data_IF_129322125190
#
_entry.id   IF_129322125190
#
_cell.length_a   1.000
_cell.length_b   1.000
_cell.length_c   1.000
_cell.angle_alpha   90.00
_cell.angle_beta   90.00
_cell.angle_gamma   90.00
#
_symmetry.space_group_name_H-M   'P 1'
#
loop_
_entity.id
_entity.type
_entity.pdbx_description
1 polymer ?
#
# COMPACT_ATOMS: atom_id res chain seq x y z
N UNK A 1 7.56 11.95 5.05
CA UNK A 1 7.01 11.59 3.93
C UNK A 1 8.23 11.89 2.99
N UNK A 2 8.22 13.01 2.35
CA UNK A 2 8.91 13.99 1.26
C UNK A 2 10.44 12.83 1.15
N UNK A 3 10.98 13.68 2.46
CA UNK A 3 12.05 12.89 2.46
C UNK A 3 12.83 11.72 2.60
N UNK A 4 11.26 10.49 2.77
CA UNK A 4 11.62 9.26 2.52
C UNK A 4 11.20 8.75 0.76
N UNK A 5 10.22 9.31 0.11
CA UNK A 5 10.16 9.06 -1.15
C UNK A 5 10.70 9.64 -2.14
N UNK A 6 10.59 10.91 -1.95
CA UNK A 6 11.51 11.81 -2.71
C UNK A 6 13.19 11.60 -2.91
N UNK A 7 13.72 11.90 -1.36
CA UNK A 7 15.13 12.13 -1.40
C UNK A 7 15.73 10.88 -1.18
N UNK A 8 14.91 9.37 -0.54
CA UNK A 8 15.65 7.89 -0.36
C UNK A 8 15.44 6.94 -1.48
N UNK A 9 14.57 6.99 -2.18
CA UNK A 9 13.72 6.52 -2.86
C UNK A 9 13.57 6.60 -4.44
N UNK A 10 13.87 8.21 -4.43
CA UNK A 10 14.03 8.74 -5.64
C UNK A 10 12.79 8.66 -6.39
N UNK A 11 11.04 9.02 -5.65
CA UNK A 11 10.18 9.52 -6.79
C UNK A 11 9.97 11.19 -7.53
N UNK A 12 9.59 11.32 -8.12
CA UNK A 12 9.95 12.07 -9.00
C UNK A 12 8.49 13.53 -8.53
N UNK A 13 8.94 13.92 -7.13
CA UNK A 13 8.08 14.45 -6.10
C UNK A 13 7.78 16.17 -6.21
N UNK A 14 7.64 16.74 -7.11
CA UNK A 14 7.05 18.29 -7.35
C UNK A 14 7.00 19.03 -6.02
N UNK A 15 7.92 19.20 -5.40
CA UNK A 15 7.96 20.24 -3.67
C UNK A 15 8.57 21.81 -3.68
N UNK A 16 7.96 22.88 -3.56
CA UNK A 16 8.52 24.29 -3.59
C UNK A 16 9.19 24.03 -1.54
N UNK A 17 8.26 23.40 -0.99
CA UNK A 17 8.74 23.34 0.26
C UNK A 17 8.67 22.16 1.16
N UNK A 18 9.44 21.31 0.12
CA UNK A 18 9.99 20.13 0.99
C UNK A 18 8.98 18.74 1.69
N UNK A 19 7.74 18.99 0.73
CA UNK A 19 6.58 18.21 1.58
C UNK A 19 6.34 17.46 0.59
N UNK A 20 5.56 16.32 1.21
CA UNK A 20 4.79 15.48 0.00
C UNK A 20 3.50 15.81 0.84
N UNK A 21 2.81 16.13 -0.38
CA UNK A 21 1.56 16.38 -0.05
C UNK A 21 0.40 16.26 -1.57
N UNK A 22 -0.71 16.27 -1.75
CA UNK A 22 -1.86 15.94 -2.61
C UNK A 22 -3.01 16.65 -2.00
N UNK A 23 -3.97 16.10 -3.40
CA UNK A 23 -5.44 16.63 -2.61
C UNK A 23 -6.29 15.82 -1.90
N UNK A 24 -5.83 14.27 -2.04
CA UNK A 24 -6.30 13.92 -1.19
C UNK A 24 -5.89 13.50 0.20
N UNK A 25 -4.96 14.20 0.95
CA UNK A 25 -4.26 14.59 2.16
C UNK A 25 -5.53 15.25 2.79
N UNK A 26 -6.01 16.11 2.78
CA UNK A 26 -7.31 16.91 3.06
C UNK A 26 -8.68 15.98 3.53
N UNK A 27 -8.60 14.58 2.82
CA UNK A 27 -9.90 14.10 2.54
C UNK A 27 -9.60 12.44 3.58
N UNK A 28 -8.23 12.63 3.85
CA UNK A 28 -7.77 11.44 4.84
C UNK A 28 -7.19 11.29 6.29
N UNK A 29 -7.77 10.42 6.83
CA UNK A 29 -6.62 10.42 7.90
C UNK A 29 -5.87 9.38 8.35
N UNK A 30 -4.98 10.44 8.98
CA UNK A 30 -3.28 10.18 8.92
C UNK A 30 -3.12 9.40 10.53
N UNK A 31 -2.49 8.59 10.62
CA UNK A 31 -1.90 7.78 11.49
C UNK A 31 -0.63 7.77 11.66
N UNK A 32 -0.06 8.13 13.05
CA UNK A 32 1.22 8.92 13.21
C UNK A 32 2.08 8.11 14.36
N UNK A 33 2.98 7.75 14.38
CA UNK A 33 3.81 7.56 15.48
C UNK A 33 5.33 8.54 15.20
N UNK A 34 4.79 8.51 17.23
CA UNK A 34 5.87 9.90 17.18
C UNK A 34 6.93 9.25 18.82
N UNK A 35 7.77 9.64 18.47
CA UNK A 35 8.70 9.91 19.31
C UNK A 35 8.58 10.81 20.75
N UNK A 36 8.30 9.95 21.88
CA UNK A 36 8.02 10.83 23.27
C UNK A 36 8.91 11.45 23.80
N UNK A 37 10.13 11.54 23.15
CA UNK A 37 11.37 12.42 23.89
C UNK A 37 11.06 13.95 22.97
N UNK A 38 10.93 14.04 21.81
CA UNK A 38 11.02 14.91 21.26
C UNK A 38 10.11 15.46 20.19
N UNK A 39 8.56 14.47 20.24
CA UNK A 39 7.57 14.71 19.37
C UNK A 39 7.66 14.08 18.08
N UNK A 40 8.73 13.93 17.28
CA UNK A 40 9.21 13.82 16.24
C UNK A 40 8.41 12.68 15.67
N UNK A 41 7.82 12.80 14.40
CA UNK A 41 6.77 11.87 13.81
C UNK A 41 7.87 10.93 12.75
N UNK A 42 7.83 9.69 12.93
CA UNK A 42 9.27 8.81 13.01
C UNK A 42 8.07 7.46 11.77
N UNK A 43 7.04 7.41 11.89
CA UNK A 43 6.22 6.79 11.04
C UNK A 43 5.00 7.41 10.97
N UNK A 44 4.07 6.94 9.44
CA UNK A 44 3.00 7.56 8.72
C UNK A 44 2.55 6.55 8.31
N UNK A 45 0.77 6.78 8.17
CA UNK A 45 0.11 6.38 7.34
C UNK A 45 -1.21 7.43 6.71
N UNK A 46 -1.32 7.18 5.92
CA UNK A 46 -2.34 7.91 5.06
C UNK A 46 -3.47 6.98 4.73
N UNK A 47 -4.62 7.15 5.36
CA UNK A 47 -5.52 6.26 5.37
C UNK A 47 -6.96 7.01 5.23
N UNK A 48 -7.71 6.73 3.71
CA UNK A 48 -8.83 7.33 2.83
C UNK A 48 -10.23 6.65 3.20
N UNK A 49 -11.19 6.61 3.77
CA UNK A 49 -12.61 6.19 3.91
C UNK A 49 -13.00 6.17 2.82
N UNK A 50 -14.27 5.25 2.80
CA UNK A 50 -15.39 5.65 2.26
C UNK A 50 -15.90 6.95 1.75
N UNK A 51 -15.90 7.03 2.72
CA UNK A 51 -16.67 8.63 2.91
C UNK A 51 -15.43 9.74 2.43
N UNK A 52 -14.07 9.80 2.60
CA UNK A 52 -13.13 10.74 2.50
C UNK A 52 -12.98 10.78 0.44
N UNK A 53 -13.07 9.25 -0.17
CA UNK A 53 -13.06 8.76 -1.12
C UNK A 53 -14.53 9.37 -2.21
N UNK A 54 -15.42 9.48 -1.72
CA UNK A 54 -16.99 10.14 -2.16
C UNK A 54 -16.70 11.69 -1.54
N UNK A 55 -15.97 12.22 -1.25
CA UNK A 55 -16.13 13.74 -1.11
C UNK A 55 -14.73 14.23 -1.93
N UNK A 56 -13.90 13.26 -2.38
CA UNK A 56 -13.08 14.23 -3.30
C UNK A 56 -13.57 13.73 -4.64
N UNK A 57 -14.49 12.60 -4.67
CA UNK A 57 -14.67 12.32 -5.94
C UNK A 57 -13.86 10.77 -6.26
N UNK A 58 -13.27 10.65 -5.99
CA UNK A 58 -12.44 8.57 -6.39
C UNK A 58 -11.50 8.86 -5.17
N UNK A 59 -11.50 7.21 -5.15
CA UNK A 59 -10.21 6.21 -4.54
C UNK A 59 -8.82 6.59 -5.18
N UNK A 60 -8.12 6.68 -4.24
CA UNK A 60 -6.42 6.89 -4.98
C UNK A 60 -5.96 5.84 -5.68
N UNK A 61 -6.39 4.55 -5.65
CA UNK A 61 -5.71 3.74 -6.84
C UNK A 61 -6.81 3.35 -7.86
N UNK A 62 -7.53 3.85 -7.97
CA UNK A 62 -8.75 4.06 -9.30
C UNK A 62 -8.36 4.48 -10.19
N UNK A 63 -7.01 6.05 -10.33
CA UNK A 63 -6.06 6.49 -10.77
C UNK A 63 -4.85 5.15 -11.66
N UNK A 64 -4.97 3.93 -10.88
CA UNK A 64 -4.09 3.47 -11.41
C UNK A 64 -5.03 1.79 -11.44
N UNK A 65 -6.35 1.71 -11.42
CA UNK A 65 -6.80 0.45 -11.53
C UNK A 65 -8.20 0.87 -11.35
N UNK A 66 -9.00 -0.26 -12.41
CA UNK A 66 -10.49 -0.02 -12.81
C UNK A 66 -11.06 -1.13 -11.19
N UNK A 67 -11.72 -0.15 -10.48
CA UNK A 67 -11.47 -0.82 -9.28
C UNK A 67 -13.13 -1.10 -9.20
N UNK A 68 -13.88 -1.39 -10.43
CA UNK A 68 -15.46 -1.86 -10.79
C UNK A 68 -15.97 -2.70 -10.24
N UNK A 69 -15.11 -4.04 -10.18
CA UNK A 69 -15.68 -4.88 -9.29
C UNK A 69 -15.38 -5.05 -8.20
N UNK A 70 -14.58 -4.26 -6.92
CA UNK A 70 -14.80 -4.31 -6.03
C UNK A 70 -15.89 -3.60 -5.30
N UNK A 71 -16.66 -2.63 -6.31
CA UNK A 71 -18.02 -1.57 -5.49
C UNK A 71 -18.37 -2.28 -4.30
N UNK A 72 -18.81 -3.45 -4.03
CA UNK A 72 -19.14 -4.22 -3.09
C UNK A 72 -18.70 -3.96 -1.57
N UNK A 73 -17.44 -4.11 -1.28
CA UNK A 73 -16.82 -3.68 -0.79
C UNK A 73 -15.50 -2.54 -0.19
N UNK A 74 -15.63 -2.04 -1.36
CA UNK A 74 -15.72 -0.44 -1.17
C UNK A 74 -16.36 0.47 0.26
N UNK A 75 -17.41 0.25 0.34
CA UNK A 75 -18.27 1.08 0.97
C UNK A 75 -17.75 0.52 2.73
N UNK A 76 -17.49 -0.32 2.81
CA UNK A 76 -16.72 -1.02 4.24
C UNK A 76 -15.08 -1.41 3.67
N UNK A 77 -14.19 -0.28 2.97
CA UNK A 77 -12.89 -0.28 2.83
C UNK A 77 -12.28 0.75 3.42
N UNK A 78 -10.78 0.80 3.77
CA UNK A 78 -10.03 1.72 3.95
C UNK A 78 -8.89 1.68 3.00
N UNK A 79 -8.75 2.90 2.52
CA UNK A 79 -7.46 2.46 1.57
C UNK A 79 -6.13 3.11 2.47
N UNK A 80 -5.20 2.44 2.03
CA UNK A 80 -3.79 2.52 2.83
C UNK A 80 -2.74 3.36 2.06
N UNK A 81 -2.22 4.52 2.30
CA UNK A 81 -1.52 4.60 1.57
C UNK A 81 -0.01 5.71 1.80
N UNK A 82 0.87 6.28 1.29
CA UNK A 82 2.00 7.21 2.16
C UNK A 82 2.60 6.54 2.93
N UNK A 83 3.00 5.13 3.49
CA UNK A 83 2.88 4.40 3.94
C UNK A 83 5.08 4.57 4.36
N UNK A 84 5.42 5.25 5.16
CA UNK A 84 6.72 5.30 5.63
C UNK A 84 7.14 5.69 7.02
N UNK A 85 8.25 4.71 7.18
CA UNK A 85 8.76 4.93 8.39
C UNK A 85 10.32 5.57 8.42
N UNK A 86 10.64 6.27 9.09
CA UNK A 86 12.12 6.77 9.04
C UNK A 86 13.08 6.74 9.01
N UNK A 87 14.48 6.68 8.76
CA UNK A 87 15.29 5.32 8.78
C UNK A 87 15.95 4.80 9.42
N UNK A 88 16.22 5.82 10.72
CA UNK A 88 16.52 5.15 11.92
C UNK A 88 15.49 4.11 12.45
N UNK A 89 14.09 4.10 12.58
CA UNK A 89 13.51 3.83 13.46
C UNK A 89 13.03 1.95 12.42
N UNK A 90 13.50 1.92 11.50
CA UNK A 90 13.42 0.71 10.55
C UNK A 90 13.29 -0.60 10.93
N UNK A 91 13.66 -0.34 12.73
CA UNK A 91 13.80 -1.91 13.41
C UNK A 91 12.98 -3.25 13.33
N UNK A 92 11.54 -2.39 13.07
CA UNK A 92 10.24 -3.32 13.31
C UNK A 92 9.17 -2.82 14.02
N UNK A 93 10.10 -1.89 15.57
CA UNK A 93 8.88 -1.51 16.35
C UNK A 93 7.92 -0.47 15.74
N UNK A 94 8.44 0.24 15.11
CA UNK A 94 7.54 1.05 14.69
C UNK A 94 6.26 0.83 13.69
N UNK A 95 6.88 -0.06 12.73
CA UNK A 95 5.60 -0.57 11.91
C UNK A 95 4.74 -1.70 12.32
N UNK A 96 5.27 -1.89 13.91
CA UNK A 96 4.33 -2.92 14.54
C UNK A 96 3.02 -1.69 15.23
N UNK A 97 3.41 -0.36 15.67
CA UNK A 97 2.83 0.27 15.86
C UNK A 97 1.94 0.73 15.02
N UNK A 98 2.16 1.20 13.67
CA UNK A 98 1.38 1.56 12.63
C UNK A 98 0.27 0.80 12.73
N UNK A 99 0.37 -0.52 12.45
CA UNK A 99 -0.67 -1.87 12.36
C UNK A 99 -1.66 -1.75 13.57
N UNK A 100 -0.96 -2.07 14.90
CA UNK A 100 -1.56 -1.48 16.01
C UNK A 100 -2.51 -0.66 15.72
N UNK A 101 -2.08 0.60 15.46
CA UNK A 101 -3.08 1.76 15.35
C UNK A 101 -3.93 2.14 14.32
N UNK A 102 -3.53 1.45 12.80
CA UNK A 102 -4.50 0.85 11.92
C UNK A 102 -5.56 -0.28 12.69
N UNK A 103 -5.24 -1.23 13.24
CA UNK A 103 -6.32 -2.37 13.62
C UNK A 103 -6.98 -1.91 14.54
N UNK A 104 -7.06 -0.62 15.39
CA UNK A 104 -7.97 -0.10 16.07
C UNK A 104 -8.41 0.96 15.38
N UNK A 105 -8.06 1.82 14.25
CA UNK A 105 -8.78 2.29 13.47
C UNK A 105 -9.78 1.69 12.83
N UNK A 106 -9.75 0.45 11.64
CA UNK A 106 -10.64 -0.45 11.52
C UNK A 106 -11.57 -0.87 12.15
N UNK A 107 -11.78 -1.51 13.29
CA UNK A 107 -12.23 -2.10 14.52
C UNK A 107 -13.36 -0.80 14.78
N UNK A 108 -12.69 0.53 15.25
CA UNK A 108 -13.46 1.94 15.64
C UNK A 108 -14.65 2.24 14.76
N UNK A 109 -14.45 2.08 13.38
CA UNK A 109 -14.84 2.29 12.08
C UNK A 109 -15.75 0.94 11.54
N UNK A 110 -15.44 0.17 11.81
CA UNK A 110 -16.76 -0.96 12.09
C UNK A 110 -16.03 -1.44 10.29
N UNK A 111 -14.90 -1.14 9.51
CA UNK A 111 -14.46 -1.62 8.60
C UNK A 111 -13.81 -2.82 8.47
N UNK A 112 -14.03 -3.48 6.99
CA UNK A 112 -13.84 -4.92 7.19
C UNK A 112 -12.96 -5.11 5.92
N UNK A 113 -12.44 -4.36 5.22
CA UNK A 113 -11.31 -4.27 3.87
C UNK A 113 -10.11 -3.29 4.26
N UNK A 114 -9.04 -3.49 3.98
CA UNK A 114 -7.67 -2.57 3.65
C UNK A 114 -7.54 -3.17 2.05
N UNK A 115 -7.30 -1.97 1.48
CA UNK A 115 -6.77 -1.91 -0.05
C UNK A 115 -5.65 -0.37 0.04
N UNK A 116 -4.92 -0.88 -1.05
CA UNK A 116 -3.98 0.08 -1.14
C UNK A 116 -2.44 -0.20 -2.31
N UNK A 117 -2.06 0.19 -2.81
CA UNK A 117 -1.56 0.14 -4.07
C UNK A 117 0.26 -0.33 -3.02
N UNK A 118 0.70 -1.56 -3.68
CA UNK A 118 1.70 -1.78 -3.21
C UNK A 118 3.26 -2.25 -4.00
N UNK A 119 3.84 -0.84 -4.05
CA UNK A 119 4.87 -0.38 -5.13
C UNK A 119 6.22 -1.29 -5.18
N UNK A 120 6.68 -1.83 -6.67
CA UNK A 120 8.05 -2.34 -6.63
C UNK A 120 8.85 -1.43 -7.48
N UNK A 121 9.93 -1.37 -7.41
CA UNK A 121 11.22 -0.29 -7.91
C UNK A 121 11.08 -0.90 -9.43
N UNK A 122 11.41 0.14 -10.36
CA UNK A 122 11.55 -0.25 -11.60
C UNK A 122 13.27 0.20 -12.28
N UNK A 123 13.89 0.23 -11.18
CA UNK A 123 15.03 0.83 -11.70
C UNK A 123 15.93 0.06 -12.33
N UNK A 124 15.58 -1.50 -12.78
CA UNK A 124 16.14 -2.40 -14.10
C UNK A 124 14.91 -2.42 -14.55
N UNK A 125 14.22 -1.66 -15.55
CA UNK A 125 13.84 -1.38 -16.46
C UNK A 125 12.05 -2.52 -16.11
N UNK A 126 12.05 -2.84 -14.87
CA UNK A 126 11.06 -3.97 -14.25
C UNK A 126 10.93 -5.19 -14.45
N UNK A 127 12.03 -5.97 -14.67
CA UNK A 127 12.23 -7.45 -14.59
C UNK A 127 12.70 -7.91 -12.85
N UNK A 128 13.00 -7.11 -12.23
CA UNK A 128 12.39 -7.21 -10.58
C UNK A 128 10.90 -7.52 -10.16
N UNK A 129 10.65 -6.27 -10.98
CA UNK A 129 8.76 -6.36 -10.61
C UNK A 129 8.14 -7.04 -11.14
N UNK A 130 8.53 -7.78 -12.60
CA UNK A 130 7.57 -8.68 -13.52
C UNK A 130 8.13 -10.31 -12.47
N UNK A 131 9.54 -10.40 -12.01
CA UNK A 131 9.56 -11.53 -11.46
C UNK A 131 9.22 -11.84 -10.05
N UNK A 132 8.85 -10.86 -9.40
CA UNK A 132 7.63 -10.33 -7.84
C UNK A 132 6.57 -10.79 -8.45
N UNK A 133 5.81 -10.24 -9.09
CA UNK A 133 5.04 -10.47 -9.51
C UNK A 133 4.33 -11.85 -9.81
N UNK A 134 4.93 -12.60 -10.87
CA UNK A 134 5.11 -13.76 -10.87
C UNK A 134 4.82 -14.61 -9.41
N UNK A 135 5.78 -14.96 -8.66
CA UNK A 135 5.58 -14.95 -7.41
C UNK A 135 4.69 -14.71 -6.38
N UNK A 136 4.26 -13.46 -6.49
CA UNK A 136 2.81 -12.98 -5.91
C UNK A 136 1.56 -13.95 -6.72
N UNK A 137 1.61 -13.94 -7.29
CA UNK A 137 0.49 -14.30 -8.34
C UNK A 137 0.63 -15.97 -8.17
N UNK A 138 1.54 -17.03 -7.97
CA UNK A 138 1.34 -18.29 -7.17
C UNK A 138 0.76 -18.01 -5.81
N UNK A 139 1.08 -17.21 -4.91
CA UNK A 139 1.04 -17.35 -3.52
C UNK A 139 0.01 -16.85 -3.31
N UNK A 140 -0.66 -15.81 -3.91
CA UNK A 140 -1.63 -14.89 -2.93
C UNK A 140 -2.86 -14.08 -4.05
N UNK A 141 -2.82 -14.45 -5.40
CA UNK A 141 -3.75 -14.04 -6.38
C UNK A 141 -4.58 -13.73 -5.72
N UNK A 142 -5.54 -12.80 -6.04
CA UNK A 142 -6.67 -12.65 -5.79
C UNK A 142 -8.11 -13.90 -6.57
N UNK A 143 -9.41 -14.32 -5.99
CA UNK A 143 -10.12 -14.83 -6.71
C UNK A 143 -10.41 -13.97 -7.59
N UNK A 144 -11.64 -14.20 -8.55
CA UNK A 144 -11.79 -13.58 -9.32
C UNK A 144 -12.38 -12.48 -9.06
N UNK A 145 -13.52 -12.35 -8.49
CA UNK A 145 -14.46 -11.35 -7.78
C UNK A 145 -13.76 -10.49 -7.65
N UNK A 146 -12.47 -10.27 -6.67
CA UNK A 146 -11.79 -9.15 -6.53
C UNK A 146 -10.66 -8.79 -7.41
N UNK A 147 -10.51 -9.19 -8.24
CA UNK A 147 -9.67 -9.21 -9.52
C UNK A 147 -10.15 -7.57 -10.38
N UNK A 148 -8.86 -6.50 -10.38
CA UNK A 148 -9.22 -5.26 -10.83
C UNK A 148 -7.67 -5.58 -12.54
N UNK A 149 -8.26 -4.36 -13.03
CA UNK A 149 -7.40 -4.33 -14.26
C UNK A 149 -6.35 -3.23 -14.25
N UNK A 150 -4.92 -2.70 -14.37
CA UNK A 150 -4.06 -1.90 -14.07
C UNK A 150 -4.76 -1.06 -15.54
N UNK A 151 -4.60 0.52 -15.13
CA UNK A 151 -4.92 1.51 -16.31
C UNK A 151 -4.04 1.74 -17.39
N UNK A 152 -2.78 1.41 -16.84
CA UNK A 152 -1.38 1.35 -17.36
C UNK A 152 -0.62 -0.19 -17.50
N UNK A 153 -0.83 -0.86 -17.99
CA UNK A 153 -0.24 -2.33 -17.84
C UNK A 153 1.31 -2.37 -17.33
N UNK A 154 2.10 -3.19 -16.94
CA UNK A 154 3.07 -3.19 -16.78
C UNK A 154 3.35 -4.48 -18.25
N UNK A 155 4.46 -4.27 -19.03
CA UNK A 155 4.45 -5.37 -19.98
C UNK A 155 5.18 -6.29 -19.46
N UNK A 156 4.94 -7.26 -18.98
CA UNK A 156 5.29 -8.83 -18.20
C UNK A 156 6.01 -9.45 -18.87
N UNK A 157 4.89 -9.54 -20.30
CA UNK A 157 5.13 -11.07 -21.09
C UNK A 157 7.05 -10.14 -21.69
N UNK A 158 7.17 -9.08 -21.87
CA UNK A 158 8.59 -8.80 -22.54
C UNK A 158 9.63 -8.44 -21.24
N UNK A 159 9.18 -9.17 -20.41
CA UNK A 159 10.70 -9.01 -19.09
C UNK A 159 10.84 -9.99 -18.52
N UNK A 160 11.89 -10.21 -17.67
CA UNK A 160 12.50 -11.58 -17.14
C UNK A 160 11.33 -11.88 -15.57
N UNK A 161 11.45 -12.99 -16.05
CA UNK A 161 10.25 -13.31 -14.77
C UNK A 161 10.60 -14.31 -14.10
N UNK A 162 11.94 -15.00 -13.81
CA UNK A 162 12.50 -15.76 -13.08
C UNK A 162 13.66 -15.35 -12.06
N UNK A 163 14.18 -13.74 -11.80
CA UNK A 163 15.13 -13.07 -11.58
C UNK A 163 14.26 -13.31 -9.68
N UNK A 164 15.51 -14.17 -9.11
CA UNK A 164 15.80 -14.12 -7.40
C UNK A 164 15.64 -12.83 -7.00
N UNK A 165 15.02 -12.22 -6.51
CA UNK A 165 14.74 -10.67 -6.26
C UNK A 165 14.07 -10.82 -4.85
N UNK A 166 14.41 -10.49 -3.71
CA UNK A 166 13.48 -10.46 -2.53
C UNK A 166 12.42 -9.82 -2.85
N UNK A 167 10.79 -9.76 -2.00
CA UNK A 167 10.06 -9.05 -1.78
C UNK A 167 10.39 -7.94 -1.13
N UNK A 168 9.68 -6.87 -1.95
CA UNK A 168 9.81 -5.23 -0.46
C UNK A 168 9.04 -5.45 0.37
N UNK A 169 9.85 -4.87 1.62
CA UNK A 169 9.58 -5.18 2.95
C UNK A 169 8.06 -4.86 3.32
N UNK A 170 7.10 -4.06 2.75
CA UNK A 170 6.09 -3.93 3.02
C UNK A 170 5.01 -4.81 2.30
N UNK A 171 5.08 -5.40 1.21
CA UNK A 171 4.45 -6.18 -0.02
C UNK A 171 4.78 -7.69 0.78
N UNK A 172 5.93 -7.95 1.75
CA UNK A 172 6.47 -9.04 2.17
C UNK A 172 5.20 -9.51 3.49
N UNK A 173 5.44 -8.75 4.75
CA UNK A 173 4.34 -8.19 5.50
C UNK A 173 3.09 -8.28 5.03
N UNK A 174 2.36 -7.59 4.32
CA UNK A 174 1.17 -7.88 3.69
C UNK A 174 0.73 -9.52 3.37
N UNK A 175 1.59 -9.87 2.24
CA UNK A 175 1.53 -11.28 1.89
C UNK A 175 1.25 -12.43 3.36
N UNK A 176 2.57 -12.09 4.14
CA UNK A 176 2.65 -13.00 5.68
C UNK A 176 1.03 -12.63 6.28
N UNK A 177 0.80 -11.29 6.06
CA UNK A 177 -0.41 -11.49 7.00
C UNK A 177 -1.45 -11.99 6.34
N UNK A 178 -1.83 -12.45 4.92
CA UNK A 178 -3.27 -13.24 3.98
C UNK A 178 -3.55 -11.96 3.54
N UNK A 179 -2.71 -10.85 2.79
CA UNK A 179 -3.27 -9.94 1.86
C UNK A 179 -3.74 -10.99 0.64
N UNK A 180 -4.75 -10.67 -0.48
CA UNK A 180 -4.63 -10.81 -1.89
C UNK A 180 -3.74 -9.51 -2.52
N UNK A 181 -3.38 -9.81 -3.44
CA UNK A 181 -2.75 -9.70 -5.05
C UNK A 181 -4.03 -9.15 -5.74
N UNK A 182 -4.83 -8.01 -5.80
CA UNK A 182 -5.73 -8.29 -6.86
C UNK A 182 -5.47 -7.91 -8.36
N UNK A 183 -4.83 -7.88 -9.13
CA UNK A 183 -4.48 -8.08 -10.34
C UNK A 183 -2.71 -7.54 -11.00
N UNK A 184 -3.19 -7.46 -12.41
CA UNK A 184 -1.47 -7.60 -12.95
C UNK A 184 -0.89 -6.20 -12.45
N UNK A 185 0.16 -5.66 -12.13
CA UNK A 185 1.10 -4.34 -11.89
C UNK A 185 0.51 -3.38 -12.85
N UNK A 186 0.35 -2.11 -12.41
CA UNK A 186 0.24 -0.79 -13.16
C UNK A 186 1.43 -0.24 -13.16
N UNK A 187 2.05 0.44 -14.34
CA UNK A 187 3.23 1.15 -14.03
C UNK A 187 3.34 2.49 -13.69
N UNK A 188 3.54 2.95 -12.75
CA UNK A 188 3.78 4.55 -12.62
C UNK A 188 4.49 4.94 -12.70
N UNK A 189 4.84 6.05 -13.79
CA UNK A 189 6.02 6.79 -14.42
C UNK A 189 6.04 7.50 -13.36
N UNK A 190 5.12 8.15 -12.21
CA UNK A 190 5.82 9.54 -11.91
C UNK A 190 6.68 8.85 -10.82
N UNK A 191 6.13 7.64 -10.00
CA UNK A 191 7.27 6.89 -8.99
C UNK A 191 7.75 6.38 -9.78
N UNK A 192 8.36 6.07 -10.60
CA UNK A 192 8.95 4.93 -11.15
C UNK A 192 9.25 3.85 -10.67
N UNK A 193 7.75 3.37 -10.22
CA UNK A 193 7.23 2.11 -10.10
C UNK A 193 6.00 1.04 -10.67
N UNK A 194 6.34 0.03 -10.47
CA UNK A 194 5.49 -1.27 -10.88
C UNK A 194 4.41 -1.57 -9.64
N UNK A 195 3.35 -0.92 -9.72
CA UNK A 195 2.40 -1.12 -8.23
C UNK A 195 1.24 -2.16 -8.48
N UNK A 196 1.13 -3.06 -7.65
CA UNK A 196 -0.08 -3.94 -7.70
C UNK A 196 -1.20 -3.25 -6.69
N UNK A 197 -2.68 -3.87 -6.65
CA UNK A 197 -3.37 -3.79 -5.95
C UNK A 197 -3.16 -4.41 -4.82
N UNK A 198 -3.05 -4.08 -3.23
CA UNK A 198 -3.06 -5.19 -2.63
C UNK A 198 -4.43 -4.81 -1.76
N UNK A 199 -5.07 -5.92 -1.34
CA UNK A 199 -6.40 -6.11 -0.31
C UNK A 199 -6.33 -7.19 0.44
N UNK A 200 -6.42 -6.83 1.73
CA UNK A 200 -6.42 -7.35 3.01
C UNK A 200 -8.04 -7.50 3.67
N UNK A 201 -9.06 -8.08 3.42
CA UNK A 201 -9.64 -8.85 4.11
C UNK A 201 -9.62 -9.32 5.77
N UNK A 202 -10.15 -8.09 7.12
CA UNK A 202 -10.05 -8.25 8.04
C UNK A 202 -9.66 -10.12 8.85
N UNK A 203 -10.74 -10.85 8.11
CA UNK A 203 -11.09 -12.21 8.68
C UNK A 203 -10.37 -12.86 7.77
N UNK A 204 -8.96 -12.50 7.12
CA UNK A 204 -8.04 -13.46 6.53
C UNK A 204 -6.81 -13.23 7.42
N UNK A 205 -7.24 -12.03 8.47
CA UNK A 205 -5.89 -11.91 8.76
C UNK A 205 -5.02 -13.17 9.78
N UNK A 206 -3.68 -13.59 9.47
CA UNK A 206 -3.16 -14.34 10.47
C UNK A 206 -3.73 -14.39 11.77
N UNK A 207 -4.02 -15.60 12.45
CA UNK A 207 -4.51 -15.37 13.99
C UNK A 207 -3.04 -15.12 14.50
N UNK A 208 -1.90 -15.12 14.18
CA UNK A 208 -0.64 -14.79 14.81
C UNK A 208 -0.64 -13.32 14.74
N UNK A 209 -0.87 -12.64 13.63
CA UNK A 209 -1.45 -11.08 13.32
C UNK A 209 -2.17 -10.73 14.30
N UNK A 210 -3.21 -11.15 14.12
CA UNK A 210 -4.24 -11.05 14.71
C UNK A 210 -4.21 -11.20 16.35
N UNK A 211 -3.69 -12.00 17.10
CA UNK A 211 -3.13 -12.22 18.28
C UNK A 211 -2.61 -10.53 18.92
N UNK A 212 -1.48 -10.29 17.63
CA UNK A 212 -0.37 -9.08 18.21
C UNK A 212 -1.41 -7.94 18.28
N UNK A 213 -2.17 -7.28 17.10
CA UNK A 213 -2.45 -6.36 16.97
C UNK A 213 -4.55 -5.81 17.16
N UNK A 214 -4.94 -7.47 17.61
CA UNK A 214 -6.52 -7.30 17.78
C UNK A 214 -6.92 -6.88 19.25
N UNK A 215 -5.97 -7.08 20.17
CA UNK A 215 -5.56 -7.18 21.94
C UNK A 215 -6.33 -5.55 22.33
#
# INVERSE_FOLDING_TARGET
>A
RYKVFAEEMGANIVSDNGLDADEYDDYCQHLLVRERENDRIIGCYRLLTAEGAAAIGNWYSANEFDLSRLQHILPQAVELGRACVHQEYRSGSTITLLWAGLMHFMQQQGLEYMIGCGSMCMKDGGHSAASIFRRLKEQCYAPPEYRVFPNNPLPIDALQQDLDVEFPALIKGYVRAGAYICGEPHWDTDFNSADVLVMMPISRINARYARHFLK
#
